data_IF_090367262951
#
_entry.id   IF_090367262951
#
_cell.length_a   1.000
_cell.length_b   1.000
_cell.length_c   1.000
_cell.angle_alpha   90.00
_cell.angle_beta   90.00
_cell.angle_gamma   90.00
#
_symmetry.space_group_name_H-M   'P 1'
#
loop_
_entity.id
_entity.type
_entity.pdbx_description
1 polymer ?
#
# COMPACT_ATOMS: atom_id res chain seq x y z
N UNK A 1 23.34 -21.71 8.33
CA UNK A 1 23.19 -22.06 10.07
C UNK A 1 22.35 -23.04 10.08
N UNK A 2 22.63 -23.88 10.82
CA UNK A 2 21.57 -24.79 11.54
C UNK A 2 20.95 -24.70 12.58
N UNK A 3 21.41 -24.10 13.62
CA UNK A 3 20.19 -23.70 14.88
C UNK A 3 20.71 -21.96 14.74
N UNK A 4 19.67 -21.00 15.32
CA UNK A 4 19.68 -19.51 15.10
C UNK A 4 19.82 -19.28 16.78
N UNK A 5 21.22 -18.97 17.14
CA UNK A 5 21.77 -18.61 18.17
C UNK A 5 22.42 -17.33 18.18
N UNK A 6 21.23 -16.67 19.28
CA UNK A 6 21.44 -15.34 19.27
C UNK A 6 22.91 -14.61 20.41
N UNK A 7 23.37 -15.39 21.03
CA UNK A 7 24.19 -15.84 21.66
C UNK A 7 25.69 -16.39 21.52
N UNK A 8 25.80 -16.17 20.06
CA UNK A 8 27.36 -16.78 19.48
C UNK A 8 27.78 -15.05 19.19
N UNK A 9 29.01 -15.14 18.79
CA UNK A 9 29.97 -14.12 19.20
C UNK A 9 30.43 -13.68 17.77
N UNK A 10 29.65 -14.40 16.64
CA UNK A 10 29.70 -14.15 15.28
C UNK A 10 28.34 -13.46 14.54
N UNK A 11 28.28 -12.66 13.79
CA UNK A 11 27.47 -12.38 13.45
C UNK A 11 26.60 -13.28 12.52
N UNK A 12 25.03 -12.98 12.71
CA UNK A 12 24.55 -13.80 11.36
C UNK A 12 24.25 -13.08 10.48
N UNK A 13 23.86 -14.07 9.50
CA UNK A 13 23.47 -13.34 8.25
C UNK A 13 22.81 -12.10 7.81
N UNK A 14 22.81 -11.15 7.08
CA UNK A 14 22.36 -9.73 6.90
C UNK A 14 22.58 -8.86 8.09
N UNK A 15 23.13 -9.65 9.59
CA UNK A 15 23.19 -8.98 10.63
C UNK A 15 23.93 -7.48 10.27
N UNK A 16 23.74 -6.19 10.41
CA UNK A 16 24.83 -4.89 10.11
C UNK A 16 24.20 -4.58 8.92
N UNK A 17 23.57 -5.19 7.89
CA UNK A 17 23.79 -5.16 6.78
C UNK A 17 22.61 -3.91 6.10
N UNK A 18 21.71 -3.17 7.29
CA UNK A 18 20.66 -1.74 7.39
C UNK A 18 19.45 -2.39 7.44
N UNK A 19 18.62 -1.48 7.51
CA UNK A 19 17.25 -1.82 6.68
C UNK A 19 16.54 -1.48 5.39
N UNK A 20 17.62 -0.63 5.00
CA UNK A 20 17.51 0.13 3.94
C UNK A 20 18.62 -0.65 2.75
N UNK A 21 17.59 -1.61 2.27
CA UNK A 21 18.83 -2.87 1.04
C UNK A 21 17.80 -3.68 0.25
N UNK A 22 18.56 -3.66 -0.82
CA UNK A 22 18.05 -4.86 -1.97
C UNK A 22 17.76 -6.53 -1.53
N UNK A 23 16.91 -6.75 -1.71
CA UNK A 23 16.60 -8.57 -1.49
C UNK A 23 16.64 -9.28 -2.39
N UNK A 24 17.28 -10.19 -2.74
CA UNK A 24 17.31 -11.60 -4.10
C UNK A 24 17.31 -12.15 -3.45
N UNK A 25 16.16 -13.10 -4.10
CA UNK A 25 15.85 -14.30 -3.36
C UNK A 25 15.54 -15.15 -4.77
N UNK A 26 16.21 -16.35 -4.84
CA UNK A 26 16.62 -17.30 -6.03
C UNK A 26 16.49 -18.22 -6.15
N UNK A 27 15.55 -18.93 -6.88
CA UNK A 27 15.34 -20.06 -6.89
C UNK A 27 15.71 -21.35 -7.52
N UNK A 28 16.07 -22.63 -7.92
CA UNK A 28 16.75 -22.94 -9.18
C UNK A 28 16.05 -23.23 -10.55
N UNK A 29 16.42 -22.45 -11.26
CA UNK A 29 16.08 -22.54 -12.94
C UNK A 29 15.99 -23.75 -13.27
N UNK A 30 17.12 -24.58 -12.99
CA UNK A 30 17.01 -26.39 -13.57
C UNK A 30 15.82 -27.25 -13.62
N UNK A 31 14.66 -27.07 -14.12
CA UNK A 31 13.54 -27.82 -13.35
C UNK A 31 13.62 -29.16 -13.56
N UNK A 32 14.87 -29.75 -14.11
CA UNK A 32 14.95 -31.40 -13.78
C UNK A 32 15.60 -31.63 -12.15
N UNK A 33 16.03 -30.29 -11.60
CA UNK A 33 16.63 -30.06 -10.12
C UNK A 33 15.77 -29.50 -9.25
N UNK A 34 14.56 -29.26 -9.88
CA UNK A 34 13.31 -29.00 -8.69
C UNK A 34 12.98 -29.95 -7.74
N UNK A 35 13.25 -29.32 -6.59
CA UNK A 35 12.45 -30.51 -5.55
C UNK A 35 10.78 -31.31 -5.59
N UNK A 36 9.99 -29.94 -5.37
CA UNK A 36 8.79 -29.57 -5.65
C UNK A 36 8.41 -28.37 -7.19
N UNK A 37 6.87 -28.74 -7.21
CA UNK A 37 6.13 -27.83 -8.05
C UNK A 37 6.43 -26.75 -7.47
N UNK A 38 7.31 -25.49 -8.40
CA UNK A 38 6.70 -23.92 -7.69
C UNK A 38 5.52 -23.37 -8.13
N UNK A 39 4.16 -23.79 -9.02
CA UNK A 39 3.10 -23.54 -9.20
C UNK A 39 2.51 -23.61 -8.13
N UNK A 40 2.99 -24.25 -7.01
CA UNK A 40 2.01 -24.56 -5.62
C UNK A 40 2.70 -23.61 -4.66
N UNK A 41 3.48 -22.29 -5.21
CA UNK A 41 4.08 -21.62 -4.25
C UNK A 41 2.98 -20.36 -3.94
N UNK A 42 2.17 -20.39 -3.00
CA UNK A 42 1.16 -19.28 -2.91
C UNK A 42 1.74 -17.68 -2.59
N UNK A 43 2.91 -18.30 -1.71
CA UNK A 43 3.37 -16.59 -1.35
C UNK A 43 4.46 -16.34 -0.75
N UNK A 44 5.49 -15.70 -0.30
CA UNK A 44 6.79 -16.17 0.15
C UNK A 44 6.69 -14.98 1.20
N UNK A 45 6.60 -15.35 2.96
CA UNK A 45 7.18 -14.43 3.94
C UNK A 45 8.36 -14.46 4.66
N UNK A 46 8.94 -13.28 4.20
CA UNK A 46 9.97 -12.75 4.79
C UNK A 46 9.72 -11.96 6.69
N UNK A 47 10.49 -12.88 7.76
CA UNK A 47 10.61 -12.38 8.72
C UNK A 47 11.57 -11.93 8.65
N UNK A 48 11.91 -10.21 9.37
CA UNK A 48 12.79 -9.49 9.37
C UNK A 48 12.91 -8.91 10.90
N UNK A 49 13.78 -9.14 11.37
CA UNK A 49 14.40 -8.33 13.16
C UNK A 49 15.46 -7.14 12.69
N UNK A 50 15.32 -6.14 13.06
CA UNK A 50 16.05 -4.90 12.94
C UNK A 50 15.70 -4.51 14.57
N UNK A 51 17.30 -4.08 14.46
CA UNK A 51 17.66 -2.85 15.53
C UNK A 51 17.46 -1.29 15.22
N UNK A 52 16.48 -0.49 15.32
CA UNK A 52 16.69 0.97 14.66
C UNK A 52 17.87 1.55 16.42
N UNK A 53 18.95 1.72 15.71
CA UNK A 53 20.11 2.21 16.69
C UNK A 53 19.59 4.04 16.50
N UNK A 54 19.68 4.97 16.98
CA UNK A 54 19.71 6.33 16.66
C UNK A 54 21.17 6.94 16.29
N UNK A 55 21.10 7.88 15.58
CA UNK A 55 22.22 8.27 15.23
C UNK A 55 21.86 9.98 14.97
N UNK A 56 22.34 10.75 15.81
CA UNK A 56 21.91 12.14 15.91
C UNK A 56 22.32 13.14 14.92
N UNK A 57 23.01 12.82 13.73
CA UNK A 57 23.23 13.34 12.83
C UNK A 57 22.60 13.01 11.71
N UNK A 58 21.52 12.10 11.95
CA UNK A 58 20.83 12.01 10.10
C UNK A 58 19.12 12.63 11.13
N UNK A 59 19.17 13.08 11.91
CA UNK A 59 17.96 13.42 12.22
C UNK A 59 17.74 14.97 11.54
N UNK A 60 18.36 15.78 11.78
CA UNK A 60 18.05 17.33 11.25
C UNK A 60 17.95 16.90 9.71
N UNK A 61 18.69 16.10 8.63
CA UNK A 61 18.67 15.59 7.20
C UNK A 61 17.54 14.61 7.33
N UNK A 62 17.00 14.10 7.88
CA UNK A 62 15.52 13.12 7.96
C UNK A 62 14.54 14.14 7.46
N UNK A 63 14.30 15.06 8.91
CA UNK A 63 13.38 16.08 9.03
C UNK A 63 13.32 16.68 7.97
N UNK A 64 14.06 17.66 7.30
CA UNK A 64 14.33 18.47 6.34
C UNK A 64 13.94 18.05 4.40
N UNK A 65 14.47 16.55 4.68
CA UNK A 65 13.95 15.54 3.83
C UNK A 65 12.40 15.57 4.11
N UNK A 66 12.09 14.57 5.17
CA UNK A 66 10.59 14.67 5.26
C UNK A 66 9.68 15.83 4.73
N UNK A 67 9.61 17.20 5.48
CA UNK A 67 9.28 18.12 5.08
C UNK A 67 9.58 18.77 3.47
N UNK A 68 10.84 18.62 3.15
CA UNK A 68 10.42 18.77 1.45
C UNK A 68 9.55 17.61 0.99
N UNK A 69 9.60 16.28 1.15
CA UNK A 69 8.83 15.31 0.44
C UNK A 69 7.24 15.55 0.83
N UNK A 70 7.02 16.14 1.44
CA UNK A 70 5.40 16.52 2.51
C UNK A 70 4.92 17.80 2.01
N UNK A 71 5.54 19.07 1.60
CA UNK A 71 5.76 20.08 1.38
C UNK A 71 5.61 20.21 0.28
N UNK A 72 5.76 19.64 -1.10
CA UNK A 72 6.87 20.23 -2.32
C UNK A 72 5.14 19.37 -3.39
N UNK A 73 4.21 19.94 -3.50
CA UNK A 73 2.81 19.50 -4.85
C UNK A 73 3.64 19.20 -5.40
N UNK A 74 4.97 19.26 -6.26
CA UNK A 74 5.40 19.07 -7.50
C UNK A 74 6.45 17.97 -7.78
N UNK A 75 7.53 17.60 -6.63
CA UNK A 75 8.17 16.41 -6.47
C UNK A 75 7.35 14.90 -6.40
N UNK A 76 6.12 14.94 -6.59
CA UNK A 76 5.70 13.70 -7.07
C UNK A 76 5.26 12.27 -6.15
N UNK A 77 5.25 12.19 -5.00
CA UNK A 77 4.57 11.03 -4.05
C UNK A 77 3.57 11.86 -3.60
N UNK A 78 2.48 11.23 -4.91
CA UNK A 78 1.34 10.75 -4.80
C UNK A 78 1.29 9.18 -3.48
N UNK A 79 0.60 9.59 -2.54
CA UNK A 79 0.34 8.59 -1.89
C UNK A 79 -1.31 7.62 -2.06
N UNK A 80 -0.59 6.76 -2.92
CA UNK A 80 -1.56 5.72 -3.04
C UNK A 80 -2.49 5.06 -1.99
N UNK A 81 -3.79 5.09 -1.87
CA UNK A 81 -3.79 5.01 -0.54
C UNK A 81 -5.41 3.76 -1.07
N UNK A 82 -5.45 2.17 -1.17
CA UNK A 82 -6.11 1.51 -1.52
C UNK A 82 -7.11 1.29 -0.36
N UNK A 83 -8.46 1.67 -0.58
CA UNK A 83 -9.46 1.00 0.48
C UNK A 83 -10.78 -0.14 -0.60
N UNK A 84 -10.68 -0.83 -0.02
CA UNK A 84 -11.67 -2.29 -0.29
C UNK A 84 -13.01 -1.74 -0.07
N UNK A 85 -13.88 -1.73 -0.75
CA UNK A 85 -15.30 -0.88 -0.38
C UNK A 85 -15.99 -2.39 0.45
N UNK A 86 -15.89 -3.23 0.41
CA UNK A 86 -16.50 -4.47 1.08
C UNK A 86 -15.97 -4.60 2.61
N UNK A 87 -14.79 -4.25 2.49
CA UNK A 87 -14.40 -4.30 4.13
C UNK A 87 -14.67 -2.50 4.58
N UNK A 88 -14.20 -1.97 3.91
CA UNK A 88 -14.10 -0.17 4.71
C UNK A 88 -15.52 0.32 4.97
N UNK A 89 -16.38 -0.36 3.58
CA UNK A 89 -17.70 0.27 3.49
C UNK A 89 -18.42 -0.50 3.54
N UNK A 90 -18.51 -1.78 4.78
CA UNK A 90 -19.44 -2.64 4.08
C UNK A 90 -21.19 -2.55 3.68
N UNK A 91 -21.52 -1.56 4.51
CA UNK A 91 -22.96 -1.34 4.62
C UNK A 91 -23.30 -0.31 2.95
N UNK A 92 -22.62 0.93 3.33
CA UNK A 92 -22.91 1.30 1.93
C UNK A 92 -22.76 0.37 0.62
N UNK A 93 -21.59 -0.89 0.88
CA UNK A 93 -21.72 -1.92 -0.43
C UNK A 93 -22.88 -2.98 -0.54
N UNK A 94 -23.32 -3.29 0.98
CA UNK A 94 -24.54 -4.23 1.20
C UNK A 94 -25.41 -3.04 0.29
N UNK A 95 -25.86 -1.84 0.63
CA UNK A 95 -26.75 -1.55 -0.09
C UNK A 95 -26.79 -1.21 -1.82
N UNK A 96 -25.50 -0.45 -1.80
CA UNK A 96 -25.39 -0.22 -3.85
C UNK A 96 -25.52 -1.69 -4.15
N UNK A 97 -25.43 -2.81 -3.54
CA UNK A 97 -25.43 -4.12 -3.97
C UNK A 97 -26.88 -4.80 -4.65
N UNK A 98 -27.48 -3.96 -3.57
CA UNK A 98 -29.36 -5.11 -3.15
C UNK A 98 -30.19 -4.02 -4.19
N UNK A 99 -29.72 -2.35 -4.79
CA UNK A 99 -30.38 -1.51 -5.11
C UNK A 99 -30.41 -2.34 -6.45
N UNK A 100 -30.75 -3.03 -7.38
CA UNK A 100 -30.28 -3.66 -8.75
C UNK A 100 -31.88 -2.62 -9.39
N UNK A 101 -32.40 -1.46 -9.05
CA UNK A 101 -33.11 -0.58 -9.81
C UNK A 101 -32.26 0.23 -11.11
N UNK A 102 -33.12 -0.02 -12.10
CA UNK A 102 -33.29 0.88 -13.92
C UNK A 102 -32.31 1.93 -13.58
N UNK A 103 -32.80 2.68 -11.75
CA UNK A 103 -32.34 4.19 -12.28
C UNK A 103 -30.99 4.48 -11.67
N UNK A 104 -29.87 5.69 -12.14
CA UNK A 104 -28.59 5.56 -11.46
C UNK A 104 -28.75 6.52 -10.30
N UNK A 105 -29.11 5.39 -8.76
CA UNK A 105 -28.68 6.15 -7.77
C UNK A 105 -27.16 6.53 -7.58
N UNK A 106 -27.00 7.55 -7.73
CA UNK A 106 -25.79 7.98 -6.82
C UNK A 106 -26.04 7.39 -5.17
N UNK A 107 -24.51 6.64 -4.81
CA UNK A 107 -24.19 6.09 -3.36
C UNK A 107 -23.18 7.08 -2.96
N UNK A 108 -23.09 7.75 -1.92
CA UNK A 108 -21.86 8.29 -1.14
C UNK A 108 -21.27 7.78 -0.07
N UNK A 109 -19.69 7.38 -0.75
CA UNK A 109 -18.82 7.21 0.59
C UNK A 109 -17.84 8.10 1.15
N UNK A 110 -18.18 7.89 2.16
CA UNK A 110 -17.68 9.00 3.61
C UNK A 110 -15.76 8.71 4.00
N UNK A 111 -15.40 9.20 3.00
CA UNK A 111 -14.24 8.96 3.35
C UNK A 111 -13.86 10.10 4.42
N UNK A 112 -13.35 9.59 5.59
CA UNK A 112 -12.77 10.68 6.93
C UNK A 112 -11.10 10.57 6.59
N UNK A 113 -10.83 11.57 7.51
CA UNK A 113 -9.14 11.56 8.10
C UNK A 113 -8.46 10.56 8.11
N UNK A 114 -9.09 9.42 9.19
CA UNK A 114 -8.70 8.27 9.62
C UNK A 114 -8.25 7.37 8.59
N UNK A 115 -9.17 7.24 6.98
CA UNK A 115 -8.45 6.51 6.29
C UNK A 115 -7.02 6.87 5.80
N UNK A 116 -6.61 7.49 6.06
CA UNK A 116 -5.10 8.09 5.81
C UNK A 116 -4.11 7.68 6.92
N UNK A 117 -3.09 7.26 6.22
CA UNK A 117 -1.50 6.80 7.05
C UNK A 117 -1.34 8.08 8.78
N UNK A 118 -1.29 7.88 9.71
CA UNK A 118 -0.79 9.34 10.65
C UNK A 118 0.40 9.83 10.38
N UNK A 119 1.01 9.95 9.02
CA UNK A 119 1.83 10.48 8.82
C UNK A 119 1.20 12.14 8.15
N UNK A 120 -0.23 11.91 7.87
CA UNK A 120 -0.85 12.51 6.71
C UNK A 120 -2.09 13.23 8.40
N UNK A 121 -1.84 12.74 9.12
CA UNK A 121 -3.04 13.92 10.26
C UNK A 121 -2.75 14.98 10.52
N UNK A 122 -1.42 15.37 10.03
CA UNK A 122 -1.70 17.16 10.92
C UNK A 122 -1.20 17.80 9.32
N UNK A 123 -1.38 16.75 8.45
CA UNK A 123 -1.46 17.99 6.81
C UNK A 123 -3.27 17.66 6.17
N UNK A 124 -3.14 18.78 5.39
CA UNK A 124 -4.65 18.88 4.51
C UNK A 124 -4.22 17.99 3.34
N UNK A 125 -5.09 17.04 3.20
CA UNK A 125 -5.05 16.21 2.06
C UNK A 125 -6.00 16.96 1.03
N UNK A 126 -5.21 16.95 -0.32
CA UNK A 126 -5.75 17.38 -1.41
C UNK A 126 -5.93 16.04 -2.58
N UNK A 127 -6.98 15.31 -2.85
CA UNK A 127 -7.10 14.64 -3.58
C UNK A 127 -6.76 14.79 -5.18
N UNK A 128 -5.91 14.01 -5.78
CA UNK A 128 -5.44 14.08 -7.26
C UNK A 128 -6.02 13.16 -8.19
N UNK A 129 -6.26 11.45 -7.95
CA UNK A 129 -7.42 11.20 -8.93
C UNK A 129 -7.80 10.14 -8.09
N UNK A 130 -8.60 9.39 -8.23
CA UNK A 130 -9.52 8.05 -7.82
C UNK A 130 -9.50 7.24 -8.47
N UNK A 131 -9.30 5.69 -8.71
CA UNK A 131 -9.42 4.54 -10.07
C UNK A 131 -9.85 3.81 -9.30
N UNK A 132 -10.93 2.70 -9.74
CA UNK A 132 -11.45 1.17 -9.93
C UNK A 132 -10.82 0.43 -10.48
N UNK A 133 -10.55 -0.51 -9.17
CA UNK A 133 -9.75 -1.80 -9.42
C UNK A 133 -10.57 -2.86 -9.41
N UNK A 134 -10.50 -4.18 -10.13
CA UNK A 134 -11.08 -5.11 -9.98
C UNK A 134 -10.22 -6.01 -9.46
N UNK A 135 -10.21 -7.18 -8.41
CA UNK A 135 -9.14 -8.36 -8.10
C UNK A 135 -7.90 -8.91 -8.73
N UNK A 136 -8.66 -8.85 -10.08
CA UNK A 136 -7.55 -9.01 -11.69
C UNK A 136 -6.63 -8.23 -11.80
N UNK A 137 -6.92 -7.02 -11.13
CA UNK A 137 -5.89 -5.47 -11.62
C UNK A 137 -6.40 -5.23 -12.60
N UNK A 138 -7.28 -5.42 -12.99
CA UNK A 138 -7.81 -4.71 -14.42
C UNK A 138 -8.57 -3.38 -13.61
N UNK A 139 -8.33 -1.89 -14.42
CA UNK A 139 -9.00 -0.86 -14.22
C UNK A 139 -10.10 -0.66 -14.65
N UNK A 140 -11.00 -0.19 -13.88
CA UNK A 140 -12.73 -0.22 -13.87
C UNK A 140 -13.08 0.99 -14.56
N UNK A 141 -12.12 1.90 -14.19
CA UNK A 141 -12.80 3.47 -14.28
C UNK A 141 -11.41 4.50 -13.82
N UNK A 142 -10.98 5.29 -14.35
CA UNK A 142 -10.33 6.74 -13.53
C UNK A 142 -11.16 7.26 -13.90
N UNK A 143 -11.54 8.10 -12.55
CA UNK A 143 -12.12 9.25 -12.81
C UNK A 143 -11.65 10.25 -12.78
N UNK A 144 -11.63 10.87 -14.05
CA UNK A 144 -11.08 12.40 -14.25
C UNK A 144 -12.84 12.91 -14.52
N UNK A 145 -13.18 12.86 -14.19
CA UNK A 145 -14.99 13.06 -14.36
C UNK A 145 -15.74 12.13 -15.73
N UNK A 146 -15.83 10.58 -15.43
CA UNK A 146 -17.32 10.51 -15.62
C UNK A 146 -17.88 9.27 -15.13
N UNK A 147 -19.27 9.00 -15.33
CA UNK A 147 -20.14 8.22 -15.21
C UNK A 147 -19.58 6.67 -15.06
N UNK A 148 -19.86 6.11 -14.28
CA UNK A 148 -19.57 4.56 -14.28
C UNK A 148 -20.97 3.97 -14.51
N UNK A 149 -21.22 3.23 -16.08
CA UNK A 149 -22.06 2.25 -15.63
C UNK A 149 -21.63 0.87 -15.86
N UNK A 150 -21.05 0.34 -14.81
CA UNK A 150 -20.51 -1.09 -14.54
C UNK A 150 -20.74 -1.83 -13.64
N UNK A 151 -21.33 -2.96 -13.81
CA UNK A 151 -22.02 -3.64 -12.97
C UNK A 151 -21.32 -3.63 -11.78
N UNK A 152 -21.63 -3.32 -10.92
CA UNK A 152 -20.86 -3.76 -8.98
C UNK A 152 -20.77 -4.95 -9.10
N UNK A 153 -19.47 -6.09 -9.04
CA UNK A 153 -19.46 -6.95 -7.98
C UNK A 153 -18.73 -6.96 -7.10
N UNK A 154 -18.49 -8.57 -6.32
CA UNK A 154 -18.40 -7.74 -4.74
C UNK A 154 -16.11 -7.82 -4.45
N UNK A 155 -15.75 -7.41 -5.90
CA UNK A 155 -14.07 -7.54 -5.93
C UNK A 155 -13.55 -6.01 -6.21
N UNK A 156 -14.46 -4.89 -5.68
CA UNK A 156 -14.27 -3.27 -6.42
C UNK A 156 -13.70 -2.36 -4.98
N UNK A 157 -11.80 -2.50 -5.49
CA UNK A 157 -11.13 -1.92 -4.63
C UNK A 157 -10.92 -0.63 -5.43
N UNK A 158 -10.82 0.53 -4.56
CA UNK A 158 -10.90 2.15 -4.54
C UNK A 158 -9.36 2.12 -4.27
N UNK A 159 -8.41 2.98 -5.17
CA UNK A 159 -7.31 3.44 -5.18
C UNK A 159 -7.69 5.31 -5.41
N UNK A 160 -7.23 5.72 -3.59
CA UNK A 160 -7.19 7.07 -3.98
C UNK A 160 -5.62 7.73 -3.91
N UNK A 161 -5.34 8.49 -4.79
CA UNK A 161 -3.97 8.59 -5.17
C UNK A 161 -4.25 10.53 -4.50
N UNK A 162 -3.57 11.13 -3.36
CA UNK A 162 -3.52 12.37 -2.15
C UNK A 162 -1.99 12.72 -1.98
N UNK A 163 -2.12 13.42 -1.96
CA UNK A 163 -1.29 14.55 -1.49
C UNK A 163 -1.30 15.31 -0.25
N UNK A 164 -0.52 14.75 0.67
CA UNK A 164 -0.58 15.66 2.08
C UNK A 164 0.05 17.01 2.30
N UNK A 165 -0.18 18.17 2.11
CA UNK A 165 -0.02 19.78 2.08
C UNK A 165 -0.10 20.17 3.44
N UNK A 166 0.83 21.10 3.74
CA UNK A 166 0.94 21.90 4.68
C UNK A 166 0.24 22.95 4.06
N UNK A 167 -0.91 23.27 4.94
CA UNK A 167 -1.81 24.82 4.68
C UNK A 167 -0.97 25.20 6.48
N UNK A 168 -0.92 26.24 6.07
CA UNK A 168 -0.14 27.38 7.27
C UNK A 168 -1.07 27.26 8.20
#
# INVERSE_FOLDING_TARGET
MFELNFRDERYLPFEGAGAISEWKIELTEAEELRQFDYYSISDVILHMSYTAREEAILKTPAIDNLKTILSDETKGKIFPRLISLKNDFPDEFHTMRSDVSTENVAKEFKITKLFFPYLSNNYEIKFKSCSFYKKDGSVVTEITGAAASDIIDDNWVLSLNYNPITIK
#
